data_IF_416966816500
#
_entry.id   IF_416966816500
#
_cell.length_a   1.000
_cell.length_b   1.000
_cell.length_c   1.000
_cell.angle_alpha   90.00
_cell.angle_beta   90.00
_cell.angle_gamma   90.00
#
_symmetry.space_group_name_H-M   'P 1'
#
loop_
_entity.id
_entity.type
_entity.pdbx_description
1 polymer ?
#
# COMPACT_ATOMS: atom_id res chain seq x y z
N UNK A 1 43.98 32.25 -32.90
CA UNK A 1 43.75 32.72 -31.21
C UNK A 1 42.81 33.58 -30.69
N UNK A 2 41.48 32.92 -29.36
CA UNK A 2 41.17 33.82 -29.08
C UNK A 2 40.28 33.03 -27.78
N UNK A 3 41.20 32.38 -26.88
CA UNK A 3 40.58 31.42 -25.48
C UNK A 3 40.29 32.37 -24.62
N UNK A 4 40.19 33.89 -24.55
CA UNK A 4 40.03 34.34 -23.60
C UNK A 4 39.17 35.48 -23.94
N UNK A 5 38.05 35.43 -24.59
CA UNK A 5 36.62 36.62 -24.70
C UNK A 5 36.16 36.49 -22.99
N UNK A 6 36.22 37.51 -22.70
CA UNK A 6 35.94 38.04 -21.74
C UNK A 6 33.75 37.23 -21.27
N UNK A 7 33.64 37.16 -19.82
CA UNK A 7 32.57 36.30 -19.42
C UNK A 7 31.41 36.44 -20.11
N UNK A 8 31.04 38.28 -19.95
CA UNK A 8 29.85 38.89 -20.68
C UNK A 8 29.74 39.21 -21.94
N UNK A 9 31.20 38.89 -22.63
CA UNK A 9 30.67 38.91 -24.60
C UNK A 9 30.50 36.84 -24.47
N UNK A 10 30.63 36.12 -23.99
CA UNK A 10 30.18 34.97 -23.90
C UNK A 10 29.04 34.37 -23.68
N UNK A 11 28.26 35.55 -22.64
CA UNK A 11 26.95 35.61 -22.26
C UNK A 11 26.39 36.28 -23.07
N UNK A 12 26.51 37.32 -23.59
CA UNK A 12 25.81 37.90 -24.59
C UNK A 12 25.87 37.47 -26.08
N UNK A 13 26.68 36.96 -26.12
CA UNK A 13 26.49 35.76 -27.32
C UNK A 13 25.44 34.67 -27.24
N UNK A 14 25.72 34.12 -26.04
CA UNK A 14 24.47 32.68 -25.77
C UNK A 14 22.93 33.11 -26.26
N UNK A 15 22.84 35.06 -24.85
CA UNK A 15 21.78 35.32 -25.58
C UNK A 15 21.15 35.67 -26.51
N UNK A 16 22.08 36.00 -27.34
CA UNK A 16 21.55 36.48 -29.07
C UNK A 16 21.26 35.18 -29.59
N UNK A 17 22.33 33.58 -29.61
CA UNK A 17 21.77 32.99 -30.01
C UNK A 17 20.25 32.41 -29.42
N UNK A 18 20.15 32.45 -27.93
CA UNK A 18 18.16 31.85 -27.37
C UNK A 18 17.40 32.37 -28.17
N UNK A 19 18.18 33.55 -28.47
CA UNK A 19 16.79 35.09 -29.06
C UNK A 19 16.74 34.56 -30.34
N UNK A 20 17.28 34.66 -31.10
CA UNK A 20 17.22 34.28 -32.85
C UNK A 20 15.74 32.59 -32.73
N UNK A 21 16.66 32.09 -31.90
CA UNK A 21 15.97 30.49 -31.96
C UNK A 21 14.59 30.98 -31.42
N UNK A 22 14.38 31.46 -30.24
CA UNK A 22 12.91 31.89 -29.92
C UNK A 22 11.55 32.53 -31.00
N UNK A 23 12.80 33.79 -31.33
CA UNK A 23 11.78 34.02 -32.66
C UNK A 23 11.84 33.09 -33.52
N UNK A 24 12.43 32.23 -33.83
CA UNK A 24 12.16 31.66 -35.07
C UNK A 24 11.75 30.42 -34.69
N UNK A 25 11.33 30.15 -33.40
CA UNK A 25 10.22 28.79 -32.80
C UNK A 25 9.15 29.36 -32.58
N UNK A 26 8.89 30.63 -32.34
CA UNK A 26 7.69 31.14 -32.13
C UNK A 26 7.48 32.50 -32.91
N UNK A 27 7.15 32.10 -34.06
CA UNK A 27 6.96 32.99 -35.06
C UNK A 27 5.33 32.98 -35.29
N UNK A 28 5.08 31.83 -35.44
CA UNK A 28 3.74 31.62 -35.31
C UNK A 28 2.57 31.92 -33.86
N UNK A 29 3.35 32.49 -33.39
CA UNK A 29 2.89 32.31 -31.52
C UNK A 29 2.83 34.17 -31.21
N UNK A 30 3.80 34.61 -31.76
CA UNK A 30 4.01 35.98 -31.44
C UNK A 30 3.39 37.45 -32.96
N UNK A 31 2.83 38.41 -31.90
CA UNK A 31 2.06 39.02 -32.55
C UNK A 31 3.17 39.85 -33.57
N UNK A 32 2.66 40.40 -34.66
CA UNK A 32 3.63 41.17 -35.84
C UNK A 32 4.52 42.30 -35.17
N UNK A 33 3.30 43.18 -34.21
CA UNK A 33 4.21 44.06 -33.46
C UNK A 33 4.90 44.03 -32.00
N UNK A 34 4.84 42.70 -31.61
CA UNK A 34 5.70 42.67 -30.83
C UNK A 34 7.02 41.48 -31.56
N UNK A 35 6.96 41.27 -32.59
CA UNK A 35 8.05 40.97 -33.44
C UNK A 35 9.07 41.61 -33.83
N UNK A 36 8.05 42.83 -34.75
CA UNK A 36 9.19 44.01 -34.76
C UNK A 36 9.76 44.64 -33.94
N UNK A 37 9.56 44.41 -32.26
CA UNK A 37 10.05 45.05 -31.21
C UNK A 37 11.04 44.48 -30.53
N UNK A 38 10.91 43.49 -30.66
CA UNK A 38 12.20 42.41 -30.45
C UNK A 38 13.20 42.27 -31.46
N UNK A 39 12.73 42.18 -32.61
CA UNK A 39 14.05 42.37 -33.31
C UNK A 39 14.65 43.71 -33.72
N UNK A 40 13.89 44.79 -33.24
CA UNK A 40 14.44 46.19 -33.12
C UNK A 40 15.56 46.22 -31.62
N UNK A 41 15.29 45.97 -31.01
CA UNK A 41 15.64 45.55 -29.66
C UNK A 41 16.99 44.68 -29.71
N UNK A 42 17.11 43.48 -30.70
CA UNK A 42 17.81 42.47 -30.57
C UNK A 42 19.05 43.17 -32.12
N UNK A 43 18.70 44.29 -32.92
CA UNK A 43 19.80 45.34 -33.53
C UNK A 43 20.01 46.11 -32.50
N UNK A 44 19.68 46.50 -31.39
CA UNK A 44 20.37 47.60 -30.60
C UNK A 44 21.47 46.97 -29.46
N UNK A 45 21.21 45.74 -29.06
CA UNK A 45 21.40 44.58 -28.54
C UNK A 45 23.31 43.98 -29.22
N UNK A 46 22.86 43.92 -30.71
CA UNK A 46 23.96 43.38 -31.40
C UNK A 46 24.93 44.93 -31.54
N UNK A 47 24.29 45.96 -31.27
CA UNK A 47 25.43 47.52 -31.48
C UNK A 47 25.85 47.88 -29.78
N UNK A 48 25.48 47.05 -28.91
CA UNK A 48 25.98 47.25 -27.71
C UNK A 48 27.06 45.76 -27.57
N UNK A 49 26.40 45.16 -28.08
CA UNK A 49 28.08 44.28 -28.30
C UNK A 49 28.84 44.37 -29.14
N UNK A 50 28.50 45.37 -30.03
CA UNK A 50 29.94 45.64 -30.46
C UNK A 50 30.87 46.90 -30.47
N UNK A 51 30.24 47.46 -29.38
CA UNK A 51 30.67 48.98 -28.73
C UNK A 51 31.42 48.16 -27.41
N UNK A 52 31.22 47.48 -26.85
CA UNK A 52 32.13 46.41 -25.96
C UNK A 52 31.72 46.74 -24.67
N UNK A 53 30.70 47.99 -24.32
CA UNK A 53 30.50 48.35 -23.13
C UNK A 53 29.19 47.79 -22.22
N UNK A 54 30.22 47.42 -21.17
CA UNK A 54 29.17 46.14 -20.25
C UNK A 54 28.27 46.63 -19.51
N UNK A 55 28.19 48.11 -19.05
CA UNK A 55 26.94 48.44 -18.62
C UNK A 55 25.88 48.89 -19.63
N UNK A 56 25.87 49.09 -21.02
CA UNK A 56 24.97 49.19 -22.07
C UNK A 56 24.71 47.52 -22.44
N UNK A 57 25.14 46.47 -22.27
CA UNK A 57 25.19 45.19 -22.78
C UNK A 57 24.29 44.74 -21.84
N UNK A 58 24.35 45.26 -20.22
CA UNK A 58 23.80 44.62 -19.48
C UNK A 58 22.11 44.89 -19.34
N UNK A 59 22.25 46.06 -19.55
CA UNK A 59 20.90 47.33 -19.77
C UNK A 59 19.70 46.10 -21.29
N UNK A 60 20.43 46.84 -22.10
CA UNK A 60 20.00 46.10 -23.49
C UNK A 60 19.58 44.34 -23.42
N UNK A 61 20.34 43.77 -22.82
CA UNK A 61 20.39 42.32 -22.28
C UNK A 61 18.83 42.06 -21.49
N UNK A 62 18.68 43.07 -20.24
CA UNK A 62 17.36 43.19 -19.37
C UNK A 62 16.30 43.20 -20.36
N UNK A 63 16.19 44.64 -21.14
CA UNK A 63 14.92 45.28 -22.02
C UNK A 63 14.54 43.92 -23.07
N UNK A 64 15.55 43.35 -23.89
CA UNK A 64 15.67 41.73 -24.60
C UNK A 64 14.33 40.81 -23.86
N UNK A 65 15.10 40.34 -22.73
CA UNK A 65 14.39 39.09 -21.77
C UNK A 65 13.20 39.90 -21.58
N UNK A 66 13.00 40.79 -21.13
CA UNK A 66 11.40 41.07 -20.94
C UNK A 66 10.72 41.57 -21.37
N UNK A 67 11.11 41.78 -23.25
CA UNK A 67 10.13 41.67 -24.61
C UNK A 67 9.88 40.21 -24.80
N UNK A 68 10.96 39.41 -24.83
CA UNK A 68 10.84 38.18 -24.70
C UNK A 68 9.77 37.12 -23.93
N UNK A 69 9.79 37.45 -22.30
CA UNK A 69 8.81 37.01 -21.55
C UNK A 69 7.42 37.64 -21.90
N UNK A 70 7.21 38.78 -22.37
CA UNK A 70 6.31 39.98 -22.73
C UNK A 70 5.14 38.96 -24.05
N UNK A 71 6.17 38.48 -24.92
CA UNK A 71 5.84 37.78 -25.78
C UNK A 71 5.16 36.32 -26.33
N UNK A 72 5.07 35.65 -24.64
CA UNK A 72 4.70 34.34 -24.59
C UNK A 72 3.58 34.32 -23.61
N UNK A 73 2.66 33.73 -23.92
CA UNK A 73 1.07 33.54 -23.35
C UNK A 73 2.12 32.45 -22.24
N UNK A 74 1.65 32.64 -21.07
CA UNK A 74 1.75 31.77 -20.30
C UNK A 74 1.61 30.15 -20.76
N UNK A 75 2.15 29.18 -20.50
CA UNK A 75 1.65 27.68 -20.39
C UNK A 75 0.23 28.01 -19.29
N UNK A 76 -1.06 27.13 -20.06
CA UNK A 76 -1.99 27.20 -18.99
C UNK A 76 -1.51 26.39 -18.04
N UNK A 77 -2.41 26.33 -17.03
CA UNK A 77 -2.24 26.08 -15.63
C UNK A 77 -0.50 24.59 -15.58
N UNK A 78 0.61 25.59 -15.63
CA UNK A 78 2.17 24.49 -15.39
C UNK A 78 2.16 24.03 -14.33
N UNK A 79 1.85 23.95 -12.74
CA UNK A 79 1.58 23.20 -11.98
C UNK A 79 0.45 22.21 -12.08
N UNK A 80 -0.32 21.48 -12.69
CA UNK A 80 -1.03 20.52 -13.29
C UNK A 80 -0.40 19.66 -13.87
N UNK A 81 0.04 20.20 -14.94
CA UNK A 81 1.21 19.64 -15.90
C UNK A 81 2.91 18.70 -15.75
N UNK A 82 3.67 19.15 -14.92
CA UNK A 82 4.10 19.24 -13.88
C UNK A 82 4.09 18.14 -12.91
N UNK A 83 3.29 18.30 -11.91
CA UNK A 83 2.78 17.27 -11.59
C UNK A 83 2.53 16.32 -11.61
N UNK A 84 1.74 15.67 -12.89
CA UNK A 84 1.05 15.02 -13.68
C UNK A 84 2.51 14.05 -14.07
N UNK A 85 3.40 14.99 -14.64
CA UNK A 85 4.41 14.18 -15.20
C UNK A 85 5.47 13.75 -14.41
N UNK A 86 5.23 14.03 -13.20
CA UNK A 86 6.41 13.53 -12.11
C UNK A 86 4.96 12.67 -10.71
N UNK A 87 4.23 12.50 -11.32
CA UNK A 87 3.03 11.18 -10.86
C UNK A 87 3.36 9.65 -11.41
N UNK A 88 3.26 10.44 -13.03
CA UNK A 88 3.23 9.60 -14.02
C UNK A 88 4.87 8.77 -13.58
N UNK A 89 5.65 9.42 -13.75
CA UNK A 89 7.23 8.73 -13.66
C UNK A 89 7.49 8.56 -12.56
N UNK A 90 6.85 8.84 -11.45
CA UNK A 90 6.74 7.90 -9.68
C UNK A 90 5.85 6.55 -9.96
N UNK A 91 4.74 6.71 -10.63
CA UNK A 91 3.95 5.67 -10.98
C UNK A 91 4.69 4.48 -11.51
N UNK A 92 5.24 4.40 -12.42
CA UNK A 92 5.95 3.86 -13.53
C UNK A 92 6.95 2.85 -13.00
N UNK A 93 7.85 3.75 -12.01
CA UNK A 93 9.16 3.22 -11.19
C UNK A 93 8.69 2.21 -10.14
N UNK A 94 7.29 2.79 -9.12
CA UNK A 94 6.84 2.17 -8.78
C UNK A 94 6.05 0.67 -8.84
N UNK A 95 5.65 0.82 -10.00
CA UNK A 95 5.25 -0.20 -10.57
C UNK A 95 6.44 -1.61 -11.13
N UNK A 96 7.67 -0.49 -11.78
CA UNK A 96 8.40 -1.26 -11.82
C UNK A 96 9.46 -1.92 -11.11
N UNK A 97 9.73 -1.50 -9.53
CA UNK A 97 10.18 -1.77 -8.73
C UNK A 97 9.53 -2.86 -8.02
N UNK A 98 7.71 -2.90 -7.81
CA UNK A 98 6.94 -3.58 -7.23
C UNK A 98 6.97 -4.82 -8.17
N UNK A 99 7.15 -4.90 -9.38
CA UNK A 99 7.06 -6.11 -10.71
C UNK A 99 8.25 -7.02 -10.36
N UNK A 100 10.11 -6.26 -10.40
CA UNK A 100 10.92 -6.87 -10.86
C UNK A 100 11.36 -7.00 -9.19
N UNK A 101 11.72 -5.86 -8.34
CA UNK A 101 12.71 -5.76 -6.97
C UNK A 101 11.68 -6.40 -5.80
N UNK A 102 10.64 -5.76 -5.54
CA UNK A 102 10.08 -5.70 -3.92
C UNK A 102 8.69 -6.12 -4.09
N UNK A 103 8.55 -7.08 -3.19
CA UNK A 103 6.74 -7.25 -3.46
C UNK A 103 6.25 -6.80 -1.78
N UNK A 104 5.35 -6.33 -1.37
CA UNK A 104 4.95 -6.15 -0.03
C UNK A 104 3.83 -7.64 0.35
N UNK A 105 4.31 -8.41 0.90
CA UNK A 105 3.08 -9.29 1.47
C UNK A 105 2.26 -8.79 2.91
N UNK A 106 1.50 -9.53 3.54
CA UNK A 106 1.17 -9.62 4.62
C UNK A 106 0.36 -10.70 5.38
N UNK A 107 1.13 -11.51 6.40
CA UNK A 107 1.31 -12.71 7.00
C UNK A 107 -0.12 -12.46 7.47
N UNK A 108 -0.68 -13.81 6.46
CA UNK A 108 -2.27 -13.85 7.88
C UNK A 108 -2.25 -15.29 8.23
N UNK A 109 -1.25 -15.89 8.91
CA UNK A 109 -1.19 -16.95 9.57
C UNK A 109 0.14 -17.29 10.09
N UNK A 110 -0.57 -17.49 12.19
CA UNK A 110 1.05 -17.91 12.93
C UNK A 110 1.65 -19.05 12.09
N UNK A 111 1.78 -19.56 11.54
CA UNK A 111 2.34 -21.02 10.83
C UNK A 111 4.09 -20.65 10.75
N UNK A 112 4.67 -19.29 10.80
CA UNK A 112 5.60 -19.15 10.99
C UNK A 112 6.62 -18.35 11.86
N UNK A 113 5.84 -18.95 13.47
CA UNK A 113 6.33 -18.21 14.89
C UNK A 113 7.25 -19.70 15.12
N UNK A 114 8.49 -18.70 15.91
CA UNK A 114 7.78 -17.55 16.46
C UNK A 114 8.85 -16.29 15.71
N UNK A 115 9.35 -16.92 14.94
CA UNK A 115 10.39 -15.56 13.75
C UNK A 115 9.13 -14.74 12.93
N UNK A 116 8.17 -14.67 12.63
CA UNK A 116 6.92 -14.45 12.20
C UNK A 116 6.01 -14.42 12.32
N UNK A 117 5.40 -13.23 12.67
CA UNK A 117 3.90 -13.22 13.38
C UNK A 117 2.80 -12.91 12.25
N UNK A 118 1.63 -13.88 12.33
CA UNK A 118 0.96 -13.39 11.39
C UNK A 118 -0.38 -12.58 12.13
N UNK A 119 -1.87 -12.47 11.48
CA UNK A 119 -2.41 -11.83 12.70
C UNK A 119 -3.57 -12.75 13.73
N UNK A 120 -2.34 -12.18 14.60
CA UNK A 120 -2.82 -12.86 15.86
C UNK A 120 -3.73 -12.30 16.75
N UNK A 121 -5.14 -13.25 17.29
CA UNK A 121 -6.38 -12.73 17.86
C UNK A 121 -5.43 -13.22 19.45
N UNK A 122 -6.12 -12.24 20.48
CA UNK A 122 -6.27 -12.77 21.44
C UNK A 122 -7.07 -12.46 22.44
N UNK A 123 -7.69 -13.55 23.10
CA UNK A 123 -8.99 -13.66 23.77
C UNK A 123 -8.78 -13.39 25.61
N UNK A 124 -9.59 -12.37 25.89
CA UNK A 124 -9.43 -11.89 27.48
C UNK A 124 -10.77 -12.74 28.19
N UNK A 125 -9.78 -13.49 28.71
CA UNK A 125 -10.64 -14.37 29.58
C UNK A 125 -11.33 -13.43 30.94
N UNK A 126 -12.89 -13.86 31.27
CA UNK A 126 -13.24 -12.73 32.33
C UNK A 126 -12.42 -13.43 33.66
N UNK A 127 -12.39 -14.83 33.78
CA UNK A 127 -11.01 -14.90 35.28
C UNK A 127 -9.70 -14.00 35.00
N UNK A 128 -9.03 -13.76 34.04
CA UNK A 128 -7.77 -12.68 34.28
C UNK A 128 -8.05 -11.75 34.19
N UNK A 129 -8.79 -10.76 33.75
CA UNK A 129 -9.30 -9.27 34.35
C UNK A 129 -11.05 -9.70 34.11
N UNK A 130 -11.41 -9.25 35.32
CA UNK A 130 -13.11 -8.72 35.49
C UNK A 130 -13.61 -7.73 35.45
N UNK A 131 -12.89 -6.82 35.33
CA UNK A 131 -13.26 -5.48 35.16
C UNK A 131 -12.50 -5.15 34.03
N UNK A 132 -12.54 -6.03 32.47
CA UNK A 132 -11.79 -5.17 31.48
C UNK A 132 -12.58 -4.12 31.16
N UNK A 133 -11.79 -2.75 30.80
CA UNK A 133 -12.04 -1.49 30.31
C UNK A 133 -11.57 -1.54 29.03
N UNK A 134 -12.57 -1.15 28.00
CA UNK A 134 -11.76 -0.26 26.83
C UNK A 134 -11.01 0.33 26.77
N UNK A 135 -9.86 0.31 26.23
CA UNK A 135 -8.61 1.47 26.56
C UNK A 135 -9.19 2.65 25.78
N UNK A 136 -8.87 4.02 26.57
CA UNK A 136 -9.31 5.42 26.29
C UNK A 136 -8.93 5.36 24.37
N UNK A 137 -9.54 6.31 24.07
CA UNK A 137 -9.27 7.15 22.61
C UNK A 137 -8.15 6.82 22.50
N UNK A 138 -7.14 7.63 23.08
CA UNK A 138 -5.73 7.93 22.92
C UNK A 138 -5.05 6.81 22.20
N UNK A 139 -5.04 5.53 23.56
CA UNK A 139 -4.28 4.58 23.92
C UNK A 139 -4.97 3.74 22.30
N UNK A 140 -6.34 3.42 22.14
CA UNK A 140 -6.86 2.60 21.13
C UNK A 140 -6.43 3.09 20.05
N UNK A 141 -6.42 4.35 19.65
CA UNK A 141 -5.39 5.09 18.37
C UNK A 141 -4.46 4.67 17.93
N UNK A 142 -3.71 5.09 19.48
CA UNK A 142 -2.21 4.60 19.36
C UNK A 142 -1.47 3.00 19.10
N UNK A 143 -2.93 2.02 19.64
CA UNK A 143 -2.21 0.65 19.57
C UNK A 143 -2.59 0.18 18.25
N UNK A 144 -3.79 1.11 17.64
CA UNK A 144 -4.55 0.91 15.79
C UNK A 144 -3.16 1.40 14.91
N UNK A 145 -2.49 2.19 15.27
CA UNK A 145 -1.61 2.95 14.66
C UNK A 145 0.13 1.69 14.69
N UNK A 146 0.70 1.75 15.87
CA UNK A 146 1.74 0.89 15.83
C UNK A 146 1.47 -0.61 15.65
N UNK A 147 0.49 -1.17 15.93
CA UNK A 147 -0.15 -2.71 15.78
C UNK A 147 -0.93 -3.42 14.95
N UNK A 148 -1.76 -2.19 15.07
CA UNK A 148 -3.04 -2.49 13.90
C UNK A 148 -4.08 -2.87 14.65
N UNK A 149 -3.58 -3.23 16.15
CA UNK A 149 -4.67 -3.78 17.02
C UNK A 149 -5.86 -3.11 16.87
N UNK A 150 -6.92 -4.16 16.70
CA UNK A 150 -8.29 -3.97 16.45
C UNK A 150 -9.27 -4.67 17.90
N UNK A 151 -9.45 -3.97 18.41
CA UNK A 151 -10.19 -4.26 19.77
C UNK A 151 -11.96 -5.11 19.44
N UNK A 152 -12.15 -6.16 20.32
CA UNK A 152 -13.43 -6.90 19.63
C UNK A 152 -13.90 -7.36 21.18
N UNK A 153 -15.38 -6.74 21.22
CA UNK A 153 -16.35 -7.24 22.57
C UNK A 153 -17.59 -7.41 21.32
N UNK A 154 -17.63 -9.03 21.94
CA UNK A 154 -18.99 -9.45 21.38
C UNK A 154 -20.03 -9.69 22.56
N UNK A 155 -20.94 -9.26 22.50
CA UNK A 155 -21.86 -9.77 23.76
C UNK A 155 -23.44 -10.27 23.07
N UNK A 156 -23.87 -11.25 23.26
CA UNK A 156 -24.39 -12.16 22.77
C UNK A 156 -25.92 -12.35 24.26
N UNK A 157 -27.12 -11.83 23.62
CA UNK A 157 -27.91 -11.54 25.02
C UNK A 157 -28.23 -13.26 25.24
N UNK A 158 -28.74 -13.65 26.59
CA UNK A 158 -29.32 -14.70 26.74
C UNK A 158 -30.75 -15.18 25.74
N UNK A 159 -30.87 -16.36 25.16
CA UNK A 159 -31.86 -16.75 24.51
C UNK A 159 -31.80 -16.28 23.10
N UNK A 160 -30.64 -15.28 22.55
CA UNK A 160 -30.77 -14.93 21.08
C UNK A 160 -30.24 -16.04 20.27
N UNK A 161 -30.80 -16.59 18.98
CA UNK A 161 -30.17 -17.15 18.07
C UNK A 161 -29.85 -16.70 16.84
N UNK A 162 -28.47 -17.13 16.66
CA UNK A 162 -27.72 -16.59 15.71
C UNK A 162 -28.42 -17.01 14.34
N UNK A 163 -28.62 -16.18 13.12
CA UNK A 163 -29.48 -16.88 12.18
C UNK A 163 -27.95 -16.88 11.36
N UNK A 164 -26.93 -15.65 10.86
CA UNK A 164 -26.05 -15.68 9.58
C UNK A 164 -24.55 -14.84 10.28
N UNK A 165 -23.75 -14.93 9.54
CA UNK A 165 -22.45 -14.32 9.78
C UNK A 165 -22.42 -13.76 8.47
N UNK A 166 -22.10 -12.42 8.42
CA UNK A 166 -21.97 -11.91 7.06
C UNK A 166 -20.51 -11.21 6.87
N UNK A 167 -19.38 -11.13 5.98
CA UNK A 167 -18.08 -10.78 6.14
C UNK A 167 -18.60 -9.49 4.76
N UNK A 168 -18.50 -8.38 5.72
CA UNK A 168 -18.40 -7.01 4.16
C UNK A 168 -17.19 -6.43 4.62
N UNK A 169 -16.62 -5.89 3.11
CA UNK A 169 -15.58 -5.86 2.46
C UNK A 169 -16.18 -4.06 1.94
N UNK A 170 -15.35 -2.74 3.17
CA UNK A 170 -15.52 -1.71 2.59
C UNK A 170 -14.13 -0.90 1.97
N UNK A 171 -14.32 -0.44 0.47
CA UNK A 171 -13.20 0.30 -0.13
C UNK A 171 -12.27 -0.88 -0.58
N UNK A 172 -12.29 -2.15 0.20
CA UNK A 172 -11.89 -3.19 -0.73
C UNK A 172 -10.38 -3.03 0.41
N UNK A 173 -10.30 -2.47 1.93
CA UNK A 173 -9.31 -2.61 2.96
C UNK A 173 -9.83 -2.58 4.13
N UNK A 174 -10.81 -2.60 4.37
CA UNK A 174 -11.63 -2.54 5.63
C UNK A 174 -12.56 -3.33 5.56
N UNK A 175 -12.22 -4.64 6.43
CA UNK A 175 -13.35 -5.82 6.30
C UNK A 175 -13.87 -5.92 7.89
N UNK A 176 -15.05 -6.25 7.60
CA UNK A 176 -15.83 -6.35 8.93
C UNK A 176 -17.41 -7.59 8.74
N UNK A 177 -17.06 -8.32 10.35
CA UNK A 177 -17.81 -9.57 10.14
C UNK A 177 -19.14 -8.96 10.42
N UNK A 178 -20.58 -8.83 10.51
CA UNK A 178 -21.77 -8.34 10.96
C UNK A 178 -22.20 -9.81 11.69
N UNK A 179 -22.67 -9.80 12.73
CA UNK A 179 -23.93 -10.88 13.18
C UNK A 179 -25.30 -10.77 13.24
N UNK A 180 -25.59 -11.25 12.37
CA UNK A 180 -27.33 -11.30 12.57
C UNK A 180 -27.69 -12.50 13.38
N UNK A 181 -29.28 -12.05 13.75
CA UNK A 181 -29.92 -12.98 15.21
C UNK A 181 -31.07 -13.22 13.93
N UNK A 182 -31.64 -14.25 14.17
CA UNK A 182 -32.82 -14.63 13.88
C UNK A 182 -33.68 -13.61 14.37
N UNK A 183 -33.88 -13.48 16.04
CA UNK A 183 -34.87 -12.89 16.36
C UNK A 183 -35.02 -11.09 15.94
N UNK A 184 -35.80 -10.42 15.16
CA UNK A 184 -35.98 -8.87 14.86
C UNK A 184 -35.52 -7.89 16.03
N UNK A 185 -35.48 -8.56 17.09
CA UNK A 185 -35.58 -7.66 18.55
C UNK A 185 -34.20 -7.64 18.66
N UNK A 186 -33.09 -8.45 18.21
CA UNK A 186 -31.82 -8.06 18.47
C UNK A 186 -31.28 -7.50 17.53
N UNK A 187 -30.55 -6.10 17.85
CA UNK A 187 -29.50 -5.76 16.43
C UNK A 187 -28.26 -6.36 16.24
N UNK A 188 -27.80 -5.94 14.70
CA UNK A 188 -26.76 -6.92 14.49
C UNK A 188 -25.56 -6.31 15.13
N UNK A 189 -24.43 -7.28 15.54
CA UNK A 189 -23.14 -6.84 15.97
C UNK A 189 -22.18 -6.76 15.06
N UNK A 190 -21.56 -5.80 14.91
CA UNK A 190 -20.40 -5.57 14.09
C UNK A 190 -18.81 -5.21 14.70
N UNK A 191 -18.19 -6.44 14.17
CA UNK A 191 -17.10 -6.96 14.43
C UNK A 191 -15.88 -6.45 13.35
N UNK A 192 -14.83 -5.84 13.51
CA UNK A 192 -13.86 -5.28 12.89
C UNK A 192 -12.69 -6.48 12.68
N UNK A 193 -12.83 -7.66 12.22
CA UNK A 193 -12.66 -8.45 12.27
C UNK A 193 -13.22 -9.90 11.40
N UNK A 194 -11.60 -10.17 10.83
CA UNK A 194 -12.41 -10.80 9.10
C UNK A 194 -12.81 -12.00 9.96
N UNK A 195 -14.01 -12.53 8.97
CA UNK A 195 -14.48 -14.09 9.53
C UNK A 195 -13.69 -15.62 9.91
N UNK A 196 -12.68 -15.59 8.84
CA UNK A 196 -11.58 -16.11 9.02
C UNK A 196 -10.96 -15.95 10.69
N UNK A 197 -10.60 -15.02 11.06
CA UNK A 197 -10.15 -14.85 11.90
C UNK A 197 -10.64 -15.07 13.31
N UNK A 198 -11.84 -14.44 12.91
CA UNK A 198 -12.98 -14.98 14.35
C UNK A 198 -13.45 -15.95 14.59
N UNK A 199 -13.85 -17.08 13.41
CA UNK A 199 -13.53 -18.48 13.84
C UNK A 199 -12.57 -19.66 13.72
N UNK A 200 -11.52 -19.14 13.53
CA UNK A 200 -10.27 -20.05 13.97
C UNK A 200 -10.30 -20.10 15.08
N UNK A 201 -9.45 -21.22 15.53
CA UNK A 201 -9.08 -21.59 16.79
C UNK A 201 -8.15 -20.71 17.46
N UNK A 202 -8.39 -20.49 19.18
CA UNK A 202 -7.51 -19.63 19.86
C UNK A 202 -5.68 -20.60 19.39
N UNK A 203 -5.61 -21.16 19.46
CA UNK A 203 -4.46 -22.00 19.16
C UNK A 203 -3.61 -21.85 17.74
N UNK A 204 -4.47 -21.46 16.90
CA UNK A 204 -3.93 -20.80 15.61
C UNK A 204 -3.69 -19.57 15.30
N UNK A 205 -3.97 -18.42 16.46
CA UNK A 205 -4.14 -17.04 16.46
C UNK A 205 -5.64 -16.57 15.88
N UNK A 206 -6.55 -17.26 16.28
CA UNK A 206 -7.71 -16.55 16.00
C UNK A 206 -8.50 -16.37 17.24
N UNK A 207 -9.79 -16.05 17.40
CA UNK A 207 -10.52 -15.76 18.49
C UNK A 207 -11.42 -17.03 18.94
N UNK A 208 -11.55 -17.77 17.91
CA UNK A 208 -11.89 -19.29 18.82
C UNK A 208 -13.57 -19.42 18.82
N UNK A 209 -14.33 -18.19 18.45
CA UNK A 209 -15.42 -17.59 18.23
C UNK A 209 -16.33 -19.07 17.98
N UNK A 210 -16.49 -20.30 17.25
CA UNK A 210 -16.47 -21.43 16.39
C UNK A 210 -17.01 -22.40 17.54
N UNK A 211 -15.30 -22.14 17.91
CA UNK A 211 -15.37 -23.56 19.20
C UNK A 211 -16.23 -22.70 20.64
N UNK A 212 -16.22 -21.72 20.55
CA UNK A 212 -17.07 -21.28 21.76
C UNK A 212 -18.45 -21.36 21.88
N UNK A 213 -18.98 -20.89 20.86
CA UNK A 213 -20.74 -21.55 20.32
C UNK A 213 -20.74 -22.67 19.58
N UNK A 214 -19.90 -23.74 20.12
CA UNK A 214 -20.08 -25.17 19.32
C UNK A 214 -20.73 -25.20 17.66
N UNK A 215 -20.23 -24.23 17.18
CA UNK A 215 -20.94 -24.36 15.75
C UNK A 215 -19.91 -25.15 14.86
N UNK A 216 -21.28 -26.53 14.54
CA UNK A 216 -20.66 -27.70 13.56
C UNK A 216 -19.09 -27.26 12.59
N UNK A 217 -18.81 -27.53 12.75
CA UNK A 217 -17.74 -28.23 10.97
C UNK A 217 -17.56 -28.45 9.84
N UNK A 218 -19.13 -29.13 10.00
CA UNK A 218 -19.63 -29.46 8.54
C UNK A 218 -20.05 -28.20 7.51
N UNK A 219 -20.15 -27.09 7.29
CA UNK A 219 -20.04 -26.74 7.26
C UNK A 219 -18.50 -26.24 6.48
N UNK A 220 -17.32 -26.56 6.03
CA UNK A 220 -15.70 -26.06 5.77
C UNK A 220 -16.22 -25.37 4.61
N UNK A 221 -16.13 -23.91 4.56
CA UNK A 221 -15.05 -23.01 3.56
C UNK A 221 -14.25 -23.76 2.75
N UNK A 222 -15.53 -24.72 1.80
CA UNK A 222 -14.86 -24.71 0.37
C UNK A 222 -14.97 -23.61 -0.57
N UNK A 223 -15.90 -22.87 -0.09
CA UNK A 223 -15.64 -21.41 -0.68
C UNK A 223 -15.38 -20.61 -0.16
N UNK A 224 -13.69 -20.10 -0.75
CA UNK A 224 -13.22 -19.12 -0.26
C UNK A 224 -14.17 -17.75 -0.53
N UNK A 225 -15.11 -17.67 -1.11
CA UNK A 225 -15.88 -16.89 -1.68
C UNK A 225 -17.20 -16.49 -1.37
N UNK A 226 -18.14 -17.42 -0.29
CA UNK A 226 -18.91 -16.83 0.17
C UNK A 226 -19.31 -15.95 1.46
N UNK A 227 -19.52 -15.32 1.41
CA UNK A 227 -19.08 -13.75 2.17
C UNK A 227 -20.34 -13.87 3.54
N UNK A 228 -21.15 -14.36 2.97
CA UNK A 228 -22.29 -15.34 3.87
C UNK A 228 -22.38 -16.67 4.61
N UNK A 229 -22.12 -16.88 5.73
CA UNK A 229 -22.06 -18.15 6.36
C UNK A 229 -23.52 -18.16 7.54
N UNK A 230 -24.37 -19.06 7.15
CA UNK A 230 -25.80 -18.93 7.43
C UNK A 230 -25.55 -20.20 8.91
N UNK A 231 -25.98 -20.35 10.42
CA UNK A 231 -25.94 -20.97 11.26
C UNK A 231 -27.01 -21.62 11.13
N UNK A 232 -28.34 -20.70 11.12
CA UNK A 232 -29.87 -20.61 11.27
C UNK A 232 -29.82 -21.81 12.79
N UNK A 233 -29.27 -21.37 14.19
CA UNK A 233 -29.62 -21.87 15.33
C UNK A 233 -28.93 -23.12 15.62
N UNK A 234 -27.85 -23.89 14.58
CA UNK A 234 -27.04 -24.56 14.91
C UNK A 234 -25.77 -24.48 15.44
N UNK A 235 -26.33 -23.63 16.57
CA UNK A 235 -25.03 -23.03 17.23
C UNK A 235 -25.55 -23.93 18.71
N UNK A 236 -24.65 -23.81 20.27
CA UNK A 236 -25.27 -23.74 21.22
C UNK A 236 -25.89 -22.85 21.87
N UNK A 237 -27.42 -23.40 22.83
CA UNK A 237 -28.10 -22.86 23.28
C UNK A 237 -27.23 -21.67 24.18
N UNK A 238 -27.86 -20.31 24.02
CA UNK A 238 -27.25 -19.51 24.86
C UNK A 238 -28.14 -18.90 26.05
N UNK A 239 -27.56 -20.05 27.36
CA UNK A 239 -28.94 -20.00 28.50
C UNK A 239 -28.52 -18.68 29.21
N UNK A 240 -27.12 -18.52 29.58
CA UNK A 240 -26.75 -16.70 29.50
C UNK A 240 -25.89 -16.14 28.77
N UNK A 241 -25.93 -14.88 29.19
CA UNK A 241 -25.25 -13.80 27.99
C UNK A 241 -24.08 -14.01 27.96
N UNK A 242 -23.62 -14.28 26.80
CA UNK A 242 -22.18 -14.91 26.14
C UNK A 242 -21.67 -13.49 25.44
N UNK A 243 -20.53 -13.42 26.83
CA UNK A 243 -19.10 -12.54 25.96
C UNK A 243 -18.19 -13.02 25.43
N UNK A 244 -17.27 -12.65 24.47
CA UNK A 244 -16.16 -12.83 23.84
C UNK A 244 -15.75 -11.41 23.67
N UNK A 245 -14.46 -11.46 24.66
CA UNK A 245 -13.67 -9.82 24.87
C UNK A 245 -11.92 -10.11 23.84
N UNK A 246 -11.77 -9.02 23.24
CA UNK A 246 -10.38 -9.56 22.95
C UNK A 246 -9.68 -8.44 21.97
N UNK A 247 -8.49 -8.92 21.48
CA UNK A 247 -8.05 -7.80 20.57
C UNK A 247 -7.29 -8.83 19.47
N UNK A 248 -6.91 -8.63 17.82
CA UNK A 248 -6.53 -8.47 17.34
C UNK A 248 -5.52 -7.74 16.48
N UNK A 249 -4.61 -8.30 16.39
CA UNK A 249 -2.92 -7.42 16.06
C UNK A 249 -3.00 -7.50 14.31
N UNK A 250 -3.07 -6.85 13.27
CA UNK A 250 -2.32 -7.19 12.04
C UNK A 250 -1.59 -7.70 11.38
N UNK A 251 -0.37 -8.24 11.95
CA UNK A 251 0.58 -9.24 12.15
C UNK A 251 1.34 -8.34 10.97
N UNK A 252 2.68 -9.11 11.21
CA UNK A 252 4.09 -8.56 10.56
C UNK A 252 3.51 -8.18 8.70
N UNK A 253 4.13 -7.27 8.41
CA UNK A 253 4.23 -7.13 7.17
C UNK A 253 5.74 -7.20 5.99
N UNK A 254 6.01 -8.18 5.27
CA UNK A 254 7.56 -8.60 4.35
C UNK A 254 7.60 -7.81 3.13
N UNK A 255 9.02 -7.56 3.11
CA UNK A 255 9.06 -6.52 1.62
C UNK A 255 9.89 -8.57 1.44
N UNK A 256 9.41 -9.24 0.31
CA UNK A 256 10.34 -10.20 -0.68
C UNK A 256 10.95 -9.37 -1.47
N UNK A 257 11.82 -9.96 -1.43
CA UNK A 257 13.45 -9.15 -2.78
C UNK A 257 13.20 -10.52 -3.15
N UNK A 258 12.43 -10.41 -4.66
CA UNK A 258 12.89 -10.99 -5.72
C UNK A 258 14.13 -11.28 -6.90
N UNK A 259 14.39 -10.27 -6.38
CA UNK A 259 15.98 -9.80 -7.63
C UNK A 259 17.05 -10.86 -7.03
N UNK A 260 17.31 -11.17 -5.71
CA UNK A 260 17.90 -12.23 -4.92
C UNK A 260 18.22 -13.26 -5.41
N UNK A 261 16.81 -14.47 -5.92
CA UNK A 261 17.21 -15.18 -7.12
C UNK A 261 17.12 -15.54 -8.20
N UNK A 262 17.48 -14.65 -8.84
CA UNK A 262 18.11 -14.71 -10.29
C UNK A 262 19.73 -14.94 -9.86
N UNK A 263 20.37 -14.08 -8.71
CA UNK A 263 21.65 -14.61 -8.47
C UNK A 263 22.14 -15.82 -7.36
N UNK A 264 21.01 -16.32 -6.55
CA UNK A 264 21.80 -17.33 -5.83
C UNK A 264 19.94 -18.36 -5.84
N UNK A 265 19.92 -19.37 -5.04
CA UNK A 265 19.43 -20.68 -5.36
C UNK A 265 19.27 -20.00 -3.72
N UNK A 266 18.01 -20.38 -2.61
CA UNK A 266 17.17 -19.89 -1.27
C UNK A 266 18.35 -21.24 -0.38
N UNK A 267 18.69 -20.58 0.58
CA UNK A 267 19.66 -21.86 1.49
C UNK A 267 18.30 -21.96 2.53
N UNK A 268 18.76 -23.52 3.32
CA UNK A 268 17.84 -24.08 4.25
C UNK A 268 18.15 -22.96 5.25
N UNK A 269 16.74 -23.26 5.82
CA UNK A 269 16.41 -22.53 7.57
C UNK A 269 16.10 -21.05 6.83
N UNK A 270 16.55 -20.84 5.60
CA UNK A 270 15.58 -19.02 4.67
C UNK A 270 14.14 -19.38 4.58
N UNK A 271 13.44 -18.05 5.18
CA UNK A 271 12.34 -17.85 4.48
C UNK A 271 12.17 -17.68 3.05
N UNK A 272 11.38 -18.18 2.53
CA UNK A 272 10.92 -18.08 1.18
C UNK A 272 9.86 -17.77 0.77
N UNK A 273 9.59 -17.48 -0.56
CA UNK A 273 7.94 -17.19 -1.41
C UNK A 273 8.01 -18.19 -2.54
N UNK A 274 6.66 -18.88 -2.58
CA UNK A 274 7.03 -19.22 -3.83
C UNK A 274 5.63 -19.52 -4.38
N UNK A 275 5.01 -19.34 -5.43
CA UNK A 275 3.64 -20.12 -6.21
C UNK A 275 2.90 -21.20 -6.01
N UNK A 276 1.78 -21.96 -5.95
CA UNK A 276 1.52 -22.82 -5.49
C UNK A 276 0.96 -23.59 -6.83
N UNK A 277 0.93 -22.63 -7.99
CA UNK A 277 0.78 -23.38 -9.25
C UNK A 277 1.36 -24.45 -9.66
N UNK A 278 0.53 -25.51 -10.12
CA UNK A 278 1.13 -26.49 -10.56
C UNK A 278 2.13 -27.42 -9.40
N UNK A 279 1.61 -27.57 -8.02
CA UNK A 279 2.05 -28.00 -7.32
C UNK A 279 0.72 -29.46 -6.91
N UNK A 280 1.45 -30.58 -7.13
CA UNK A 280 0.55 -31.86 -6.82
C UNK A 280 -0.01 -31.94 -5.31
N UNK A 281 -1.33 -31.92 -4.72
CA UNK A 281 -1.61 -31.61 -3.44
C UNK A 281 -1.91 -30.65 -3.07
N UNK A 282 -1.51 -29.16 -3.09
CA UNK A 282 -1.53 -28.03 -3.09
C UNK A 282 -2.77 -27.40 -4.38
N UNK A 283 -4.02 -28.23 -3.83
CA UNK A 283 -5.15 -27.20 -4.43
C UNK A 283 -5.26 -25.63 -4.37
N UNK A 284 -4.37 -25.30 -5.24
CA UNK A 284 -4.53 -23.52 -5.51
C UNK A 284 -5.42 -23.50 -6.56
N UNK A 285 -7.07 -23.29 -6.63
CA UNK A 285 -8.27 -23.22 -6.99
C UNK A 285 -7.90 -22.40 -8.67
N UNK A 286 -8.88 -21.90 -9.32
CA UNK A 286 -8.94 -20.69 -10.28
C UNK A 286 -7.74 -20.26 -10.28
N UNK A 287 -7.31 -19.72 -9.14
CA UNK A 287 -6.22 -18.62 -8.75
C UNK A 287 -4.60 -19.41 -8.15
N UNK A 288 -3.44 -18.89 -9.30
CA UNK A 288 -2.40 -19.08 -8.20
C UNK A 288 -2.10 -18.41 -7.03
N UNK A 289 -2.11 -19.33 -5.99
CA UNK A 289 -1.44 -18.63 -4.60
C UNK A 289 -0.24 -18.42 -3.69
N UNK A 290 0.11 -17.22 -3.33
CA UNK A 290 1.69 -17.10 -2.69
C UNK A 290 1.82 -17.73 -1.55
N UNK A 291 2.85 -18.61 -1.42
CA UNK A 291 2.76 -19.04 -0.09
C UNK A 291 4.29 -18.79 0.58
N UNK A 292 4.28 -18.48 2.25
CA UNK A 292 5.14 -18.27 2.82
C UNK A 292 6.13 -18.94 3.53
N UNK A 293 7.33 -19.88 3.33
CA UNK A 293 7.16 -21.38 4.54
C UNK A 293 9.04 -20.94 4.83
N UNK A 294 9.11 -21.52 5.35
CA UNK A 294 10.63 -21.89 5.94
C UNK A 294 11.25 -23.13 4.59
N UNK A 295 12.33 -22.92 4.28
CA UNK A 295 13.07 -23.84 3.65
C UNK A 295 13.69 -25.26 4.47
N UNK A 296 13.42 -25.79 4.82
CA UNK A 296 13.49 -27.02 5.46
C UNK A 296 14.74 -27.76 5.24
N UNK A 297 14.37 -28.62 3.68
CA UNK A 297 15.68 -28.76 2.95
C UNK A 297 15.88 -28.33 1.45
N UNK A 298 17.05 -29.03 1.02
CA UNK A 298 17.55 -28.24 -0.41
C UNK A 298 17.30 -30.04 -1.24
N UNK A 299 17.74 -29.28 -2.57
CA UNK A 299 18.23 -31.05 -3.23
C UNK A 299 18.89 -31.97 -2.38
N UNK A 300 19.11 -33.17 -2.49
CA UNK A 300 19.96 -33.82 -2.10
C UNK A 300 19.53 -34.46 -0.50
N UNK A 301 18.77 -33.62 0.16
CA UNK A 301 18.20 -33.96 1.81
C UNK A 301 17.44 -34.96 1.74
N UNK A 302 17.72 -35.61 3.07
CA UNK A 302 16.99 -36.52 3.62
C UNK A 302 16.13 -36.19 4.74
N UNK A 303 14.63 -35.88 4.73
CA UNK A 303 13.83 -35.27 6.02
C UNK A 303 13.11 -36.54 6.45
N UNK A 304 13.08 -36.16 7.94
CA UNK A 304 12.29 -36.43 8.46
C UNK A 304 11.44 -36.31 9.53
N UNK A 305 10.05 -36.43 9.97
CA UNK A 305 9.65 -36.06 10.91
C UNK A 305 9.34 -36.62 12.15
N UNK A 306 9.55 -36.14 12.86
CA UNK A 306 9.82 -37.10 14.33
C UNK A 306 8.49 -36.48 15.01
N UNK A 307 8.02 -37.71 15.65
CA UNK A 307 6.29 -37.60 16.64
C UNK A 307 6.89 -36.52 17.55
N UNK A 308 7.90 -36.00 18.30
CA UNK A 308 8.69 -35.36 19.33
C UNK A 308 8.96 -33.68 19.37
N UNK A 309 8.92 -33.73 18.05
CA UNK A 309 9.01 -32.13 17.94
C UNK A 309 10.48 -31.51 18.42
N UNK A 310 11.60 -32.42 18.19
CA UNK A 310 13.11 -31.68 18.11
C UNK A 310 13.06 -31.95 16.58
N UNK A 311 13.97 -31.35 15.76
CA UNK A 311 14.73 -30.79 14.86
C UNK A 311 15.60 -32.29 14.26
#
# INVERSE_FOLDING_TARGET
MFIFKPRYLKKAKLLRKGVVKFLSYKKDLISEKLFSEITAALEGFDDAVKSRDKERIKLAAKELTKLCEQSVPPPSNPVIRENLEVILVAIIIAVGIRTYCVQPFRIPTGSMQPTLNGIICKVIEPSENPNYNKPGLVKLMWEKFSEGRTYVDIKIPAGAEIDKFEEVTRFKFFTSTLISFEDPQYETIKVGVPLKNLFQEKNRGGLGLRSALNISRAFNYSRESAKEFPVKGRHMKIDSDFRLQGYCDTGDQVLVNKMIYHFRNPKRGEIFVFNTKGIAGINGGVQSQHYIKRLCGVPGDSLEIKKNGVP
#
